data_IF_605706339428
#
_entry.id   IF_605706339428
#
_cell.length_a   1.000
_cell.length_b   1.000
_cell.length_c   1.000
_cell.angle_alpha   90.00
_cell.angle_beta   90.00
_cell.angle_gamma   90.00
#
_symmetry.space_group_name_H-M   'P 1'
#
loop_
_entity.id
_entity.type
_entity.pdbx_description
1 polymer ?
#
# COMPACT_ATOMS: atom_id res chain seq x y z
N UNK A 1 -16.13 -14.82 27.42
CA UNK A 1 -17.00 -14.03 27.22
C UNK A 1 -17.81 -13.86 25.94
N UNK A 2 -18.99 -14.23 25.75
CA UNK A 2 -19.63 -14.25 24.75
C UNK A 2 -19.88 -12.63 24.17
N UNK A 3 -19.64 -11.93 23.29
CA UNK A 3 -20.23 -10.63 22.26
C UNK A 3 -21.39 -10.82 21.81
N UNK A 4 -22.72 -10.17 21.99
CA UNK A 4 -23.98 -10.67 21.00
C UNK A 4 -23.84 -9.98 19.61
N UNK A 5 -23.64 -10.26 18.92
CA UNK A 5 -23.59 -9.94 17.49
C UNK A 5 -25.08 -9.25 17.15
N UNK A 6 -25.20 -8.19 17.21
CA UNK A 6 -26.58 -7.15 17.23
C UNK A 6 -26.49 -7.50 15.49
N UNK A 7 -27.61 -7.79 15.07
CA UNK A 7 -28.31 -7.95 13.83
C UNK A 7 -28.83 -6.51 13.69
N UNK A 8 -27.79 -6.51 12.57
CA UNK A 8 -28.20 -5.24 11.68
C UNK A 8 -29.03 -5.27 10.70
N UNK A 9 -31.04 -4.59 10.90
CA UNK A 9 -31.75 -5.23 10.39
C UNK A 9 -31.55 -3.36 9.83
N UNK A 10 -31.69 -3.56 8.08
CA UNK A 10 -31.50 -2.72 6.93
C UNK A 10 -30.60 -2.01 6.36
N UNK A 11 -29.88 -2.74 6.18
CA UNK A 11 -28.73 -1.64 5.10
C UNK A 11 -29.23 -1.93 3.95
N UNK A 12 -29.11 -0.40 3.53
CA UNK A 12 -29.49 -0.33 2.03
C UNK A 12 -28.39 -0.43 1.67
N UNK A 13 -28.50 -1.47 0.42
CA UNK A 13 -27.34 -2.53 -0.51
C UNK A 13 -26.50 -0.70 -0.67
N UNK A 14 -25.41 -0.23 0.03
CA UNK A 14 -24.40 0.75 -0.60
C UNK A 14 -24.08 -0.32 -1.74
N UNK A 15 -23.59 0.41 -2.27
CA UNK A 15 -22.93 0.25 -3.89
C UNK A 15 -21.41 0.15 -3.28
N UNK A 16 -20.86 -1.21 -3.48
CA UNK A 16 -19.74 -2.02 -2.75
C UNK A 16 -18.45 -1.18 -3.82
N UNK A 17 -17.86 -0.32 -3.08
CA UNK A 17 -16.80 0.64 -3.81
C UNK A 17 -15.57 -0.14 -4.66
N UNK A 18 -15.67 -1.60 -4.25
CA UNK A 18 -14.63 -2.03 -5.23
C UNK A 18 -15.25 -2.96 -5.85
N UNK A 19 -14.71 -4.54 -6.65
CA UNK A 19 -15.28 -5.28 -7.30
C UNK A 19 -14.79 -6.92 -6.31
N UNK A 20 -14.21 -6.64 -5.55
CA UNK A 20 -13.74 -7.94 -4.29
C UNK A 20 -13.63 -7.20 -3.13
N UNK A 21 -14.64 -8.30 -2.24
CA UNK A 21 -14.78 -7.70 -0.66
C UNK A 21 -13.26 -7.57 0.21
N UNK A 22 -12.35 -8.22 -0.29
CA UNK A 22 -11.64 -9.02 0.21
C UNK A 22 -11.28 -9.60 1.72
N UNK A 23 -12.32 -10.29 2.08
CA UNK A 23 -12.86 -11.25 3.35
C UNK A 23 -11.66 -12.26 3.21
N UNK A 24 -11.31 -12.99 2.34
CA UNK A 24 -10.59 -13.91 2.68
C UNK A 24 -9.07 -13.27 2.66
N UNK A 25 -8.68 -12.15 2.21
CA UNK A 25 -7.39 -11.52 2.38
C UNK A 25 -7.23 -11.08 3.75
N UNK A 26 -8.71 -10.49 4.67
CA UNK A 26 -8.45 -10.09 6.37
C UNK A 26 -8.14 -10.98 6.58
N UNK A 27 -8.99 -12.56 6.46
CA UNK A 27 -8.78 -13.71 6.71
C UNK A 27 -7.22 -14.45 6.90
N UNK A 28 -6.74 -14.10 6.42
CA UNK A 28 -5.30 -14.87 5.76
C UNK A 28 -4.54 -13.88 6.44
N UNK A 29 -3.94 -12.68 6.54
CA UNK A 29 -3.49 -11.61 7.23
C UNK A 29 -4.22 -11.95 8.85
N UNK A 30 -5.05 -11.81 9.26
CA UNK A 30 -5.56 -12.47 10.57
C UNK A 30 -5.24 -13.84 10.97
N UNK A 31 -4.99 -14.64 10.17
CA UNK A 31 -4.32 -15.98 10.55
C UNK A 31 -2.31 -15.72 10.63
N UNK A 32 -2.28 -15.17 9.84
CA UNK A 32 -0.88 -15.13 9.49
C UNK A 32 -0.13 -13.84 10.52
N UNK A 33 -0.94 -13.04 11.15
CA UNK A 33 -0.79 -12.56 12.37
C UNK A 33 -1.52 -12.85 13.82
N UNK A 34 -1.76 -14.03 13.78
CA UNK A 34 -2.54 -14.60 15.24
C UNK A 34 -1.81 -14.05 16.53
N UNK A 35 -0.79 -14.15 16.64
CA UNK A 35 0.45 -13.06 17.98
C UNK A 35 0.05 -11.98 18.12
N UNK A 36 -0.62 -11.22 17.11
CA UNK A 36 -0.82 -9.60 17.33
C UNK A 36 -2.25 -9.14 16.88
N UNK A 37 -3.33 -9.64 17.39
CA UNK A 37 -4.44 -9.39 17.53
C UNK A 37 -4.92 -7.96 17.91
N UNK A 38 -4.27 -7.82 19.09
CA UNK A 38 -4.76 -6.02 19.53
C UNK A 38 -4.06 -5.24 18.98
N UNK A 39 -4.43 -3.92 19.16
CA UNK A 39 -3.66 -2.97 19.11
C UNK A 39 -2.31 -2.76 19.68
N UNK A 40 -1.19 -3.20 18.75
CA UNK A 40 0.14 -2.85 18.87
C UNK A 40 0.61 -1.74 18.42
N UNK A 41 2.00 -1.32 19.00
CA UNK A 41 2.97 -0.38 18.46
C UNK A 41 4.05 -1.38 17.38
N UNK A 42 3.68 -0.96 15.86
CA UNK A 42 4.31 -1.82 15.34
C UNK A 42 6.20 -1.57 14.78
N UNK A 43 6.28 -0.32 16.21
CA UNK A 43 7.83 -0.38 16.33
C UNK A 43 8.55 -1.16 16.78
N UNK A 44 7.78 -1.66 17.94
CA UNK A 44 8.20 -2.73 18.64
C UNK A 44 8.32 -4.31 18.31
N UNK A 45 7.60 -4.39 17.05
CA UNK A 45 8.01 -5.74 16.37
C UNK A 45 9.14 -6.05 16.31
N UNK A 46 9.66 -7.61 16.36
CA UNK A 46 10.97 -7.78 15.92
C UNK A 46 11.70 -7.87 14.83
N UNK A 47 10.90 -6.83 13.95
CA UNK A 47 11.49 -6.12 12.90
C UNK A 47 10.79 -5.14 12.82
N UNK A 48 10.70 -3.55 12.74
CA UNK A 48 9.71 -2.40 13.06
C UNK A 48 9.21 -2.50 11.66
N UNK A 49 7.87 -2.37 11.66
CA UNK A 49 7.01 -2.12 10.47
C UNK A 49 5.88 -0.86 10.48
N UNK A 50 6.40 -0.09 9.28
CA UNK A 50 5.14 0.74 8.95
C UNK A 50 4.48 0.33 7.45
N UNK A 51 3.01 0.59 7.00
CA UNK A 51 2.58 0.15 6.23
C UNK A 51 1.63 1.50 6.16
N UNK A 52 1.52 2.10 4.43
CA UNK A 52 0.92 3.24 4.00
C UNK A 52 -0.54 3.04 3.70
N UNK A 53 -1.33 4.40 3.89
CA UNK A 53 -2.76 4.00 3.04
C UNK A 53 -2.81 5.83 2.60
N UNK A 54 -3.85 5.41 1.81
CA UNK A 54 -4.61 7.14 1.58
C UNK A 54 -5.66 7.24 2.42
N UNK A 55 -6.24 8.50 2.86
CA UNK A 55 -7.86 8.56 3.85
C UNK A 55 -8.34 9.33 2.55
N UNK A 56 -9.19 8.80 1.71
CA UNK A 56 -10.30 9.59 0.39
C UNK A 56 -11.15 10.33 1.15
N UNK A 57 -11.21 10.59 2.21
CA UNK A 57 -12.30 11.89 2.56
C UNK A 57 -11.17 13.05 2.69
N UNK A 58 -9.79 13.14 3.25
CA UNK A 58 -9.57 14.65 2.87
C UNK A 58 -7.97 14.28 2.21
N UNK A 59 -7.77 13.40 1.33
CA UNK A 59 -6.34 13.07 0.64
C UNK A 59 -5.38 13.08 1.40
N UNK A 60 -5.33 12.67 2.54
CA UNK A 60 -4.05 12.39 3.68
C UNK A 60 -3.44 10.81 3.40
N UNK A 61 -2.04 11.28 3.63
CA UNK A 61 -1.03 10.23 3.91
C UNK A 61 -1.80 9.68 4.99
N UNK A 62 -1.51 8.42 5.55
CA UNK A 62 -2.16 7.54 6.49
C UNK A 62 -0.63 6.44 6.61
N UNK A 63 0.11 6.68 7.53
CA UNK A 63 1.16 6.31 8.21
C UNK A 63 1.07 5.61 9.52
N UNK A 64 0.50 4.23 9.22
CA UNK A 64 0.33 3.14 10.41
C UNK A 64 1.65 2.41 11.02
N UNK A 65 1.71 2.83 11.94
CA UNK A 65 2.84 2.71 13.06
C UNK A 65 2.53 2.28 14.09
N UNK A 66 0.94 1.74 14.31
CA UNK A 66 0.46 1.16 15.44
C UNK A 66 -1.12 0.82 15.20
N UNK A 67 -1.92 0.21 15.51
CA UNK A 67 -2.63 -0.48 15.58
C UNK A 67 -3.36 -1.58 15.71
N UNK A 68 -4.09 -2.35 15.22
CA UNK A 68 -4.62 -4.03 14.34
C UNK A 68 -3.97 -4.26 13.51
N UNK A 69 -2.62 -5.13 13.17
CA UNK A 69 -1.73 -5.24 12.35
C UNK A 69 -2.67 -5.63 10.94
N UNK A 70 -3.21 -6.44 11.07
CA UNK A 70 -4.31 -6.96 9.84
C UNK A 70 -4.77 -6.16 9.52
N UNK A 71 -5.62 -5.14 10.12
CA UNK A 71 -6.31 -4.21 9.48
C UNK A 71 -5.79 -3.01 8.64
N UNK A 72 -4.72 -2.49 9.31
CA UNK A 72 -4.05 -1.77 8.77
C UNK A 72 -3.08 -2.42 7.35
N UNK A 73 -2.37 -3.60 7.64
CA UNK A 73 -1.89 -4.21 6.15
C UNK A 73 -3.20 -4.16 5.04
N UNK A 74 -4.79 -4.69 5.44
CA UNK A 74 -5.21 -4.70 4.40
C UNK A 74 -5.93 -3.73 4.09
N UNK A 75 -5.96 -2.07 5.02
CA UNK A 75 -5.94 -0.58 4.41
C UNK A 75 -5.35 -0.65 3.27
N UNK A 76 -3.45 -0.71 3.43
CA UNK A 76 -2.39 -0.46 2.67
C UNK A 76 -2.39 -1.04 1.24
N UNK A 77 -3.44 -2.30 1.10
CA UNK A 77 -3.68 -2.84 -0.17
C UNK A 77 -4.88 -2.61 -0.83
N UNK A 78 -5.84 -2.23 -0.25
CA UNK A 78 -7.36 -1.83 -0.88
C UNK A 78 -7.50 -0.83 -1.85
N UNK A 79 -6.71 -1.45 -3.12
CA UNK A 79 -6.67 -0.83 -4.75
C UNK A 79 -7.69 -0.15 -4.99
N UNK A 80 -8.24 1.24 -5.34
CA UNK A 80 -9.62 1.44 -5.82
C UNK A 80 -9.64 0.93 -6.98
N UNK A 81 -11.47 0.42 -6.66
CA UNK A 81 -11.84 -0.19 -8.02
C UNK A 81 -11.55 -1.76 -8.06
N UNK A 82 -11.04 -1.92 -7.29
CA UNK A 82 -10.41 -3.55 -6.86
C UNK A 82 -10.97 -4.20 -6.04
N UNK A 83 -10.54 -3.88 -5.10
CA UNK A 83 -11.20 -3.81 -3.26
C UNK A 83 -11.72 -2.91 -3.02
N UNK A 84 -12.78 -3.59 -1.81
CA UNK A 84 -13.37 -2.24 -0.82
C UNK A 84 -12.22 -1.43 0.21
N UNK A 85 -12.65 -0.31 -0.19
CA UNK A 85 -12.12 0.41 1.17
C UNK A 85 -12.41 0.15 2.16
N UNK A 86 -11.65 0.28 3.25
CA UNK A 86 -11.12 -0.13 4.61
C UNK A 86 -12.16 1.22 5.37
N UNK A 87 -12.64 0.98 6.50
CA UNK A 87 -13.46 1.88 7.34
C UNK A 87 -13.06 1.92 8.93
N UNK A 88 -12.38 2.67 9.63
CA UNK A 88 -11.87 3.35 10.14
C UNK A 88 -11.96 4.22 11.04
N UNK A 89 -12.92 4.12 12.01
CA UNK A 89 -13.37 5.21 12.75
C UNK A 89 -13.78 6.27 11.57
N UNK A 90 -13.70 7.37 11.76
CA UNK A 90 -14.32 8.71 10.68
C UNK A 90 -13.34 8.74 8.72
N UNK A 91 -12.46 7.67 8.83
CA UNK A 91 -11.66 7.38 7.95
C UNK A 91 -12.43 6.63 6.51
N UNK A 92 -12.17 6.44 5.18
CA UNK A 92 -12.09 5.94 4.57
C UNK A 92 -10.63 5.61 3.64
N UNK A 93 -10.61 4.37 3.94
CA UNK A 93 -8.69 3.99 3.59
C UNK A 93 -8.91 2.93 2.55
N UNK A 94 -7.90 3.86 1.61
CA UNK A 94 -7.14 2.81 0.10
C UNK A 94 -5.74 2.76 0.26
N UNK A 95 -5.70 1.80 -0.74
CA UNK A 95 -4.21 1.57 -0.90
C UNK A 95 -3.18 3.01 -0.93
N UNK A 96 -2.00 2.70 0.08
CA UNK A 96 -1.06 4.05 -0.09
C UNK A 96 -0.56 4.31 -1.81
N UNK A 97 -0.50 3.34 -1.96
CA UNK A 97 0.30 3.87 -3.72
C UNK A 97 -0.02 4.41 -4.42
N UNK A 98 -1.48 5.27 -4.11
CA UNK A 98 -2.60 6.50 -4.71
C UNK A 98 -1.37 7.51 -4.33
N UNK A 99 -0.53 7.57 -3.31
CA UNK A 99 -0.09 8.92 -2.48
C UNK A 99 1.18 8.64 -2.45
N UNK A 100 1.64 7.64 -1.99
CA UNK A 100 2.88 6.87 -1.92
C UNK A 100 3.71 5.52 -1.76
N UNK A 101 3.81 5.54 -3.14
CA UNK A 101 4.18 3.88 -3.28
C UNK A 101 5.75 3.35 -3.40
N UNK A 102 6.18 4.68 -3.17
CA UNK A 102 7.66 4.25 -2.75
C UNK A 102 8.22 5.10 -1.08
N UNK A 103 7.99 4.76 -0.33
CA UNK A 103 7.65 4.91 1.14
C UNK A 103 8.98 5.59 1.80
N UNK A 104 10.40 5.75 0.72
CA UNK A 104 11.33 5.83 1.72
C UNK A 104 11.09 7.39 2.65
N UNK A 105 10.43 8.19 2.68
CA UNK A 105 10.04 9.37 2.95
C UNK A 105 9.61 8.33 4.78
N UNK A 106 9.15 7.29 4.59
CA UNK A 106 8.50 7.17 5.62
C UNK A 106 9.25 6.07 6.64
N UNK A 107 10.26 5.37 5.64
CA UNK A 107 11.48 4.11 6.04
C UNK A 107 12.46 5.21 6.94
N UNK A 108 12.74 6.85 6.26
CA UNK A 108 13.85 7.28 6.86
C UNK A 108 13.10 8.37 8.16
N UNK A 109 11.60 8.38 8.54
CA UNK A 109 11.55 8.86 9.48
C UNK A 109 11.87 7.51 11.01
N UNK A 110 11.32 6.92 10.58
CA UNK A 110 11.77 5.12 11.86
C UNK A 110 13.30 5.47 11.52
N UNK A 111 13.51 5.76 11.36
CA UNK A 111 16.15 6.38 11.65
C UNK A 111 16.52 5.22 10.73
N UNK A 112 16.10 4.86 9.88
CA UNK A 112 17.00 4.19 8.52
C UNK A 112 17.79 5.08 8.17
N UNK A 113 19.43 4.52 8.41
CA UNK A 113 20.10 5.16 7.83
C UNK A 113 20.44 4.70 6.44
N UNK A 114 20.39 3.53 5.71
CA UNK A 114 20.41 2.97 4.87
C UNK A 114 19.17 2.29 4.49
N UNK A 115 18.83 2.57 2.80
CA UNK A 115 17.41 2.21 2.45
C UNK A 115 17.50 1.20 1.54
N UNK A 116 16.91 -0.24 0.96
CA UNK A 116 17.27 -0.58 0.23
C UNK A 116 15.66 -0.02 -0.37
N UNK A 117 15.22 0.61 -1.65
CA UNK A 117 14.02 0.53 -2.18
C UNK A 117 13.77 -0.78 -3.53
N UNK A 118 12.61 -1.35 -3.35
CA UNK A 118 12.16 -2.16 -4.13
C UNK A 118 11.22 -1.56 -4.86
N UNK A 119 11.81 -1.09 -6.24
CA UNK A 119 10.48 -0.66 -7.20
C UNK A 119 9.59 -1.98 -7.67
N UNK A 120 8.19 -1.96 -7.40
CA UNK A 120 7.30 -2.60 -7.76
C UNK A 120 6.23 -1.90 -9.30
N UNK A 121 6.57 -0.52 -9.30
CA UNK A 121 5.50 0.22 -10.38
C UNK A 121 5.54 -0.28 -11.92
N UNK A 122 5.08 0.02 -12.66
CA UNK A 122 4.30 -0.86 -14.06
C UNK A 122 4.91 0.83 -14.58
N UNK A 123 5.75 0.68 -15.70
CA UNK A 123 5.39 1.18 -16.44
C UNK A 123 4.11 2.23 -17.15
N UNK A 124 4.08 3.01 -17.48
CA UNK A 124 3.11 3.63 -18.21
C UNK A 124 2.63 3.21 -19.80
N UNK A 125 1.22 2.98 -19.66
CA UNK A 125 0.94 2.18 -21.07
C UNK A 125 0.69 2.88 -21.51
N UNK A 126 1.02 2.76 -23.27
CA UNK A 126 1.15 3.69 -23.96
C UNK A 126 -0.23 3.97 -24.74
N UNK A 127 -0.68 5.16 -25.34
CA UNK A 127 -2.06 5.04 -26.00
C UNK A 127 -3.37 3.97 -26.39
N UNK A 128 -2.54 3.35 -27.07
CA UNK A 128 -2.86 2.28 -27.84
C UNK A 128 -3.79 1.44 -26.54
N UNK A 129 -3.12 1.30 -25.51
CA UNK A 129 -3.55 0.03 -24.64
C UNK A 129 -4.59 0.77 -23.48
N UNK A 130 -5.03 1.85 -24.13
CA UNK A 130 -5.36 3.03 -22.72
C UNK A 130 -7.07 2.54 -23.12
N UNK A 131 -7.46 1.44 -23.74
CA UNK A 131 -8.74 0.97 -24.55
C UNK A 131 -9.76 0.59 -23.64
N UNK A 132 -10.06 0.52 -22.26
CA UNK A 132 -10.79 -0.31 -21.11
C UNK A 132 -11.09 0.84 -20.29
N UNK A 133 -11.95 0.90 -19.39
CA UNK A 133 -12.08 1.63 -18.17
C UNK A 133 -10.93 0.87 -17.23
N UNK A 134 -10.68 -0.13 -16.91
CA UNK A 134 -10.09 -0.86 -16.40
C UNK A 134 -8.74 -0.18 -16.26
N UNK A 135 -7.90 -0.57 -17.77
CA UNK A 135 -6.72 0.53 -18.15
C UNK A 135 -6.46 1.87 -17.94
N UNK A 136 -7.63 2.42 -17.91
CA UNK A 136 -7.75 3.81 -17.89
C UNK A 136 -7.58 4.09 -16.36
N UNK A 137 -8.61 3.18 -15.54
CA UNK A 137 -8.16 3.91 -14.22
C UNK A 137 -7.05 2.75 -13.52
N UNK A 138 -6.39 1.99 -14.17
CA UNK A 138 -4.96 1.51 -13.52
C UNK A 138 -3.90 2.79 -14.07
N UNK A 139 -4.08 3.14 -14.93
CA UNK A 139 -3.10 4.31 -15.50
C UNK A 139 -3.08 5.78 -14.37
N UNK A 140 -4.53 6.46 -14.16
CA UNK A 140 -4.67 7.21 -13.55
C UNK A 140 -4.06 7.00 -11.80
N UNK A 141 -3.90 5.57 -11.62
CA UNK A 141 -3.20 5.51 -10.06
C UNK A 141 -2.13 5.40 -9.92
N UNK A 142 -1.72 4.87 -11.32
CA UNK A 142 -0.17 4.93 -11.32
C UNK A 142 0.18 6.37 -10.98
N UNK A 143 -0.23 7.33 -12.04
CA UNK A 143 -0.18 8.69 -12.33
C UNK A 143 -0.04 9.79 -10.83
N UNK A 144 -1.45 8.93 -10.08
CA UNK A 144 -1.43 9.81 -8.48
C UNK A 144 -0.05 9.47 -7.63
N UNK A 145 0.78 8.78 -7.86
CA UNK A 145 2.05 8.57 -6.67
C UNK A 145 3.23 8.88 -7.62
N UNK A 146 3.02 9.24 -9.02
CA UNK A 146 4.53 9.49 -9.57
C UNK A 146 5.11 10.75 -9.45
N UNK A 147 4.55 11.54 -9.10
CA UNK A 147 5.37 12.64 -8.42
C UNK A 147 6.54 12.25 -7.22
N UNK A 148 5.77 12.13 -6.43
CA UNK A 148 6.37 11.45 -4.94
C UNK A 148 7.31 10.67 -5.44
N UNK A 149 6.96 9.82 -5.99
CA UNK A 149 7.39 8.66 -6.75
C UNK A 149 9.12 8.88 -7.04
N UNK A 150 9.07 9.66 -8.13
CA UNK A 150 10.64 10.83 -8.85
C UNK A 150 11.46 11.09 -7.49
N UNK A 151 10.71 12.04 -6.58
CA UNK A 151 11.37 12.72 -5.86
C UNK A 151 11.61 11.79 -4.69
N UNK A 152 11.52 10.79 -4.09
CA UNK A 152 11.98 10.03 -3.27
C UNK A 152 12.97 8.64 -3.75
N UNK A 153 12.89 8.31 -5.05
CA UNK A 153 14.03 7.48 -5.57
C UNK A 153 15.00 8.73 -6.25
N UNK A 154 14.85 9.77 -6.66
CA UNK A 154 16.76 10.22 -6.63
C UNK A 154 17.20 10.33 -5.31
N UNK A 155 16.25 10.11 -4.42
CA UNK A 155 17.12 10.68 -2.97
C UNK A 155 17.84 8.69 -2.20
N UNK A 156 17.45 7.66 -3.06
CA UNK A 156 17.83 6.71 -2.56
C UNK A 156 18.52 5.92 -3.56
N UNK A 157 19.87 5.79 -2.80
CA UNK A 157 20.92 5.17 -3.45
C UNK A 157 21.01 3.79 -4.16
N UNK A 158 20.11 2.74 -3.41
CA UNK A 158 19.94 1.55 -3.66
C UNK A 158 18.35 1.14 -4.01
N UNK A 159 18.16 1.38 -5.38
CA UNK A 159 16.73 0.90 -5.83
C UNK A 159 17.03 -0.64 -7.16
N UNK A 160 16.06 -1.74 -5.92
CA UNK A 160 15.76 -2.79 -7.37
C UNK A 160 14.73 -2.27 -7.58
N UNK A 161 14.78 -2.82 -8.93
CA UNK A 161 13.49 -2.64 -10.57
C UNK A 161 13.15 -4.03 -10.86
N UNK A 162 11.51 -3.88 -10.92
CA UNK A 162 10.82 -5.08 -10.74
C UNK A 162 11.57 -5.88 -12.21
N UNK A 163 11.91 -5.75 -12.99
CA UNK A 163 12.20 -6.32 -14.57
C UNK A 163 13.61 -7.19 -14.02
N UNK A 164 14.72 -7.28 -13.08
CA UNK A 164 15.13 -7.41 -12.69
C UNK A 164 15.13 -9.16 -12.49
N UNK A 165 13.75 -8.81 -12.15
CA UNK A 165 13.24 -10.70 -11.76
C UNK A 165 12.75 -12.11 -12.74
N UNK A 166 12.92 -10.79 -14.26
CA UNK A 166 12.32 -11.71 -15.31
C UNK A 166 12.84 -12.78 -15.69
N UNK A 167 13.92 -13.03 -15.22
CA UNK A 167 14.67 -14.75 -15.83
C UNK A 167 15.81 -14.39 -16.33
N UNK A 168 16.11 -12.90 -16.43
CA UNK A 168 18.10 -12.32 -16.81
C UNK A 168 18.27 -11.83 -15.42
N UNK A 169 19.10 -12.15 -14.91
CA UNK A 169 19.99 -11.78 -13.87
C UNK A 169 20.86 -10.84 -14.59
N UNK A 170 20.60 -9.49 -14.71
CA UNK A 170 21.53 -8.44 -15.42
C UNK A 170 23.02 -8.33 -14.31
N UNK A 171 23.92 -8.27 -14.83
CA UNK A 171 25.49 -8.56 -14.22
C UNK A 171 24.94 -7.48 -13.08
N UNK A 172 25.24 -7.88 -11.81
CA UNK A 172 24.92 -6.76 -10.83
C UNK A 172 25.84 -5.61 -11.69
N UNK A 173 24.65 -4.46 -11.77
CA UNK A 173 25.38 -3.08 -12.17
C UNK A 173 25.79 -2.74 -10.63
N UNK A 174 26.91 -2.20 -10.26
CA UNK A 174 27.21 -1.31 -9.53
C UNK A 174 26.08 0.26 -9.48
N UNK A 175 25.92 0.67 -8.12
CA UNK A 175 24.76 1.26 -8.24
C UNK A 175 25.52 2.72 -8.46
N UNK A 176 24.70 2.77 -9.55
CA UNK A 176 24.70 4.30 -10.02
C UNK A 176 25.67 5.72 -9.31
N UNK A 177 26.28 5.71 -9.52
CA UNK A 177 27.38 6.95 -8.77
C UNK A 177 26.99 7.75 -9.11
N UNK A 178 26.15 8.88 -9.09
CA UNK A 178 25.72 10.12 -8.82
C UNK A 178 26.88 10.70 -8.58
N UNK A 179 27.95 11.15 -9.84
CA UNK A 179 28.68 12.34 -9.22
C UNK A 179 28.55 13.93 -9.16
N UNK A 180 28.22 14.47 -8.17
CA UNK A 180 27.60 15.45 -7.76
C UNK A 180 27.85 17.00 -9.10
#
# INVERSE_FOLDING_TARGET
MYFPCHSVKNAKTQAVGGLIKGQNLANLFSELTVGYHDSIDFNKLPIPFACVSENIVNGNEVNFHKGVLATAMRASMAIPGVFTPVRLDSMVLVDGGVVNNYPVNVARAMGADIIIGVDVQNDLKPANELNSTGSILGQLINLMGLELYKKESERNRYIYKRWMWRGILPPVSPPVRWTH
#
